data_IF_743909912055
#
_entry.id   IF_743909912055
#
_cell.length_a   1.000
_cell.length_b   1.000
_cell.length_c   1.000
_cell.angle_alpha   90.00
_cell.angle_beta   90.00
_cell.angle_gamma   90.00
#
_symmetry.space_group_name_H-M   'P 1'
#
loop_
_entity.id
_entity.type
_entity.pdbx_description
1 polymer ?
#
# COMPACT_ATOMS: atom_id res chain seq x y z
N UNK A 1 36.52 55.04 35.68
CA UNK A 1 36.04 55.24 34.86
C UNK A 1 36.03 54.65 33.68
N UNK A 2 35.49 54.06 32.84
CA UNK A 2 33.99 53.89 32.69
C UNK A 2 33.76 52.62 31.91
N UNK A 3 32.58 51.67 32.59
CA UNK A 3 32.13 50.80 32.21
C UNK A 3 31.52 51.07 30.69
N UNK A 4 31.62 50.45 29.77
CA UNK A 4 30.85 49.98 28.19
C UNK A 4 30.74 48.74 27.74
N UNK A 5 29.78 47.52 28.16
CA UNK A 5 28.44 47.44 27.70
C UNK A 5 28.25 46.42 27.05
N UNK A 6 27.79 45.49 27.15
CA UNK A 6 26.92 44.48 26.63
C UNK A 6 26.32 44.55 25.17
N UNK A 7 27.28 43.47 24.50
CA UNK A 7 25.85 43.09 23.50
C UNK A 7 26.10 41.70 23.23
N UNK A 8 25.30 40.76 23.76
CA UNK A 8 24.51 39.72 23.83
C UNK A 8 24.00 39.42 22.31
N UNK A 9 24.49 38.67 20.93
CA UNK A 9 23.90 38.43 19.78
C UNK A 9 23.73 37.00 20.33
N UNK A 10 22.19 36.44 20.53
CA UNK A 10 22.38 35.10 20.30
C UNK A 10 21.62 35.03 18.93
N UNK A 11 22.13 34.38 18.15
CA UNK A 11 21.56 33.86 16.69
C UNK A 11 21.03 32.91 17.10
N UNK A 12 19.59 33.15 17.27
CA UNK A 12 18.65 31.12 17.34
C UNK A 12 18.41 31.01 15.76
N UNK A 13 19.13 30.16 15.52
CA UNK A 13 18.91 29.70 13.79
C UNK A 13 17.56 28.58 14.11
N UNK A 14 16.69 29.12 14.74
CA UNK A 14 15.26 28.26 14.07
C UNK A 14 15.57 27.94 12.37
N UNK A 15 15.82 26.75 12.40
CA UNK A 15 15.51 25.58 11.83
C UNK A 15 14.04 25.43 11.31
N UNK A 16 13.63 26.16 10.30
CA UNK A 16 12.19 26.01 9.53
C UNK A 16 12.43 24.60 8.90
N UNK A 17 11.66 23.68 9.44
CA UNK A 17 11.36 22.78 8.28
C UNK A 17 9.99 22.80 7.60
N UNK A 18 10.65 23.73 6.34
CA UNK A 18 9.20 23.98 5.13
C UNK A 18 8.96 23.34 4.94
N UNK A 19 7.62 22.25 4.80
CA UNK A 19 7.30 21.32 3.99
C UNK A 19 6.91 22.44 2.96
N UNK A 20 7.32 21.85 1.49
CA UNK A 20 7.32 22.14 0.78
C UNK A 20 5.70 21.85 0.16
N UNK A 21 4.94 23.38 -0.44
CA UNK A 21 3.67 23.21 -1.44
C UNK A 21 3.77 22.50 -2.64
N UNK A 22 3.97 21.36 -3.17
CA UNK A 22 4.25 20.37 -4.33
C UNK A 22 4.82 19.33 -4.34
N UNK A 23 4.81 18.62 -3.24
CA UNK A 23 5.71 17.36 -3.38
C UNK A 23 4.66 16.36 -4.01
N UNK A 24 4.54 15.22 -5.33
CA UNK A 24 3.81 14.88 -5.83
C UNK A 24 3.72 13.72 -4.62
N UNK A 25 1.65 13.28 -4.36
CA UNK A 25 2.03 12.27 -4.07
C UNK A 25 2.01 10.76 -4.39
N UNK A 26 2.90 10.56 -3.32
CA UNK A 26 3.34 8.48 -3.76
C UNK A 26 2.54 7.86 -4.20
N UNK A 27 2.76 7.46 -5.07
CA UNK A 27 1.83 6.32 -5.74
C UNK A 27 2.15 5.19 -5.91
N UNK A 28 1.60 4.37 -6.02
CA UNK A 28 1.56 2.66 -5.73
C UNK A 28 2.07 1.91 -4.97
N UNK A 29 2.97 0.89 -4.75
CA UNK A 29 3.32 0.46 -3.08
C UNK A 29 4.08 1.52 -2.31
N UNK A 30 5.31 2.91 -3.36
CA UNK A 30 5.79 3.58 -2.51
C UNK A 30 4.76 4.14 -1.15
N UNK A 31 3.72 4.49 -1.02
CA UNK A 31 2.67 4.92 -0.62
C UNK A 31 2.90 4.42 1.03
N UNK A 32 3.28 3.04 0.49
CA UNK A 32 3.01 2.23 2.29
C UNK A 32 4.75 1.85 2.25
N UNK A 33 5.49 2.60 2.13
CA UNK A 33 6.93 2.39 2.32
C UNK A 33 7.20 2.27 3.91
N UNK A 34 6.47 3.06 4.80
CA UNK A 34 6.47 3.43 6.33
C UNK A 34 5.40 2.39 6.87
N UNK A 35 4.82 1.62 6.22
CA UNK A 35 4.07 1.17 7.20
C UNK A 35 4.02 -0.43 7.72
N UNK A 36 4.24 -0.51 8.62
CA UNK A 36 4.49 -1.81 9.17
C UNK A 36 3.99 -3.26 8.74
N UNK A 37 2.72 -3.15 8.50
CA UNK A 37 2.21 -4.21 8.09
C UNK A 37 2.48 -4.45 6.19
N UNK A 38 3.31 -3.63 5.47
CA UNK A 38 3.58 -4.14 4.45
C UNK A 38 5.10 -5.02 4.76
N UNK A 39 5.12 -6.48 4.55
CA UNK A 39 6.10 -7.07 4.54
C UNK A 39 6.85 -7.48 3.35
N UNK A 40 7.23 -8.74 3.17
CA UNK A 40 8.09 -8.63 1.86
C UNK A 40 7.45 -8.38 0.86
N UNK A 41 8.36 -8.07 -0.25
CA UNK A 41 7.98 -8.68 -1.97
C UNK A 41 8.39 -9.96 -2.38
N UNK A 42 7.25 -10.21 -2.38
CA UNK A 42 6.61 -11.77 -3.13
C UNK A 42 6.53 -11.35 -4.72
N UNK A 43 6.82 -13.04 -5.45
CA UNK A 43 6.94 -12.94 -6.60
C UNK A 43 5.51 -13.56 -6.83
N UNK A 44 4.93 -14.40 -5.78
CA UNK A 44 3.64 -15.42 -6.48
C UNK A 44 2.33 -15.54 -5.54
N UNK A 45 1.21 -15.08 -5.78
CA UNK A 45 0.21 -15.66 -5.10
C UNK A 45 -0.38 -16.61 -5.80
N UNK A 46 -0.59 -18.12 -4.90
CA UNK A 46 -1.57 -19.40 -5.65
C UNK A 46 -2.23 -19.04 -4.53
N UNK A 47 -4.03 -19.11 -5.30
CA UNK A 47 -5.30 -19.06 -5.22
C UNK A 47 -5.78 -20.55 -4.78
N UNK A 48 -6.64 -21.28 -4.03
CA UNK A 48 -7.23 -22.72 -4.17
C UNK A 48 -8.17 -22.14 -5.36
N UNK A 49 -8.78 -21.37 -5.80
CA UNK A 49 -9.86 -21.47 -6.97
C UNK A 49 -10.07 -20.28 -7.70
N UNK A 50 -10.29 -19.24 -6.81
CA UNK A 50 -10.59 -18.08 -6.79
C UNK A 50 -9.81 -16.68 -5.68
N UNK A 51 -9.83 -15.88 -6.51
CA UNK A 51 -9.23 -14.93 -5.24
C UNK A 51 -10.55 -14.41 -3.88
N UNK A 52 -10.03 -14.90 -2.60
CA UNK A 52 -11.19 -14.94 -1.94
C UNK A 52 -11.63 -13.66 -1.32
N UNK A 53 -11.22 -12.59 -1.82
CA UNK A 53 -11.44 -11.52 -1.59
C UNK A 53 -10.90 -9.85 -1.98
N UNK A 54 -10.71 -8.67 -1.89
CA UNK A 54 -10.24 -7.44 -1.75
C UNK A 54 -10.55 -6.81 -0.96
N UNK A 55 -9.59 -5.50 -0.50
CA UNK A 55 -9.80 -4.14 0.25
C UNK A 55 -9.18 -3.34 -0.29
N UNK A 56 -8.87 -2.28 0.31
CA UNK A 56 -7.85 -0.98 0.13
C UNK A 56 -7.77 -0.77 -0.94
N UNK A 57 -8.83 -0.90 -1.74
CA UNK A 57 -8.35 -0.31 -3.48
C UNK A 57 -8.06 1.14 -3.25
N UNK A 58 -7.09 1.42 -4.14
CA UNK A 58 -6.77 2.67 -4.39
C UNK A 58 -6.48 2.89 -5.96
N UNK A 59 -6.24 3.72 -6.61
CA UNK A 59 -6.30 4.27 -7.96
C UNK A 59 -5.07 2.61 -8.88
N UNK A 60 -3.99 2.79 -7.82
CA UNK A 60 -3.16 1.45 -8.75
C UNK A 60 -2.59 0.53 -7.57
N UNK A 61 -3.28 0.21 -6.43
CA UNK A 61 -3.12 -0.79 -5.83
C UNK A 61 -4.46 -1.43 -5.30
N UNK A 62 -4.03 -2.67 -4.78
CA UNK A 62 -5.33 -3.21 -4.21
C UNK A 62 -4.75 -4.66 -3.45
N UNK A 63 -5.42 -4.77 -2.08
CA UNK A 63 -5.23 -5.97 -1.21
C UNK A 63 -6.27 -7.27 -1.23
N UNK A 64 -5.09 -8.01 -2.10
CA UNK A 64 -5.98 -9.40 -2.36
C UNK A 64 -5.73 -10.25 -0.94
N UNK A 65 -7.12 -10.91 -0.78
CA UNK A 65 -7.22 -12.05 -0.02
C UNK A 65 -6.81 -13.18 -0.47
N UNK A 66 -6.32 -14.88 0.28
CA UNK A 66 -5.93 -15.78 0.11
C UNK A 66 -6.26 -16.49 1.71
N UNK A 67 -7.12 -16.88 1.95
CA UNK A 67 -8.42 -17.42 3.30
C UNK A 67 -7.36 -16.22 4.46
N UNK A 68 -6.14 -16.53 4.98
CA UNK A 68 -5.63 -15.88 6.33
C UNK A 68 -4.36 -14.94 5.58
N UNK A 69 -3.94 -15.38 4.35
CA UNK A 69 -3.10 -14.08 4.22
C UNK A 69 -3.75 -13.38 3.36
N UNK A 70 -2.98 -11.96 3.18
CA UNK A 70 -3.21 -10.78 2.39
C UNK A 70 -2.23 -10.28 1.77
N UNK A 71 -1.95 -10.18 0.62
CA UNK A 71 -1.24 -9.39 -0.39
C UNK A 71 -1.71 -8.22 -1.08
N UNK A 72 -0.80 -6.95 -0.98
CA UNK A 72 -0.54 -6.11 -1.49
C UNK A 72 -0.12 -6.06 -3.00
N UNK A 73 -1.13 -5.53 -4.12
CA UNK A 73 -1.11 -5.69 -5.03
C UNK A 73 -0.47 -4.37 -5.55
N UNK A 74 0.46 -4.12 -6.64
CA UNK A 74 0.39 -3.05 -7.35
C UNK A 74 -0.05 -3.30 -8.81
N UNK A 75 -1.09 -2.30 -9.52
CA UNK A 75 -1.22 -2.92 -11.16
C UNK A 75 -0.68 -1.87 -11.77
N UNK A 76 -0.46 -1.93 -13.07
CA UNK A 76 -0.19 -0.27 -14.29
C UNK A 76 -1.18 -1.30 -15.24
N UNK A 77 -1.33 0.11 -16.10
CA UNK A 77 -1.74 0.16 -17.01
C UNK A 77 -3.11 0.98 -17.16
N UNK A 78 -4.14 0.31 -17.46
CA UNK A 78 -5.80 1.56 -17.96
C UNK A 78 -6.13 1.39 -16.47
N UNK A 79 -5.74 1.20 -15.54
CA UNK A 79 -6.60 0.76 -13.81
C UNK A 79 -6.50 1.67 -13.18
N UNK A 80 -7.46 2.96 -13.88
CA UNK A 80 -7.05 4.52 -13.28
C UNK A 80 -8.38 4.74 -12.14
N UNK A 81 -9.16 3.74 -11.64
CA UNK A 81 -10.47 3.58 -11.09
C UNK A 81 -10.16 2.15 -10.34
N UNK A 82 -9.43 1.50 -10.34
CA UNK A 82 -9.95 0.29 -9.16
C UNK A 82 -9.95 0.39 -7.99
N UNK A 83 -10.13 1.85 -7.43
CA UNK A 83 -11.05 2.31 -6.54
C UNK A 83 -12.26 2.22 -6.20
N UNK A 84 -12.95 2.22 -7.82
CA UNK A 84 -14.63 1.83 -7.71
C UNK A 84 -14.69 0.42 -8.65
N UNK A 85 -13.70 -0.58 -8.10
CA UNK A 85 -13.85 -1.94 -8.35
C UNK A 85 -15.05 -2.79 -7.69
N UNK A 86 -16.13 -3.31 -8.41
CA UNK A 86 -17.28 -4.13 -7.92
C UNK A 86 -16.64 -5.60 -7.67
N UNK A 87 -15.90 -5.97 -8.46
CA UNK A 87 -15.49 -7.43 -8.55
C UNK A 87 -14.08 -7.77 -9.21
N UNK A 88 -13.13 -8.50 -8.62
CA UNK A 88 -12.42 -8.46 -8.94
C UNK A 88 -11.69 -10.39 -9.29
N UNK A 89 -11.40 -10.56 -10.37
CA UNK A 89 -10.97 -11.83 -10.76
C UNK A 89 -9.67 -12.50 -11.16
N UNK A 90 -9.33 -13.19 -10.85
CA UNK A 90 -7.85 -14.19 -11.88
C UNK A 90 -7.94 -13.85 -13.19
N UNK A 91 -6.98 -13.68 -14.04
CA UNK A 91 -6.07 -13.71 -15.12
C UNK A 91 -5.33 -14.25 -15.45
N UNK A 92 -5.04 -15.51 -15.20
CA UNK A 92 -4.12 -16.33 -15.09
C UNK A 92 -4.54 -17.90 -15.55
N UNK A 93 -4.01 -18.53 -16.14
CA UNK A 93 -3.96 -19.77 -17.02
C UNK A 93 -3.65 -20.92 -15.46
N UNK A 94 -3.13 -20.13 -14.70
CA UNK A 94 -2.60 -21.04 -13.40
C UNK A 94 -3.81 -20.29 -12.30
N UNK A 95 -4.17 -20.92 -11.26
CA UNK A 95 -4.07 -20.71 -10.46
C UNK A 95 -3.87 -19.64 -9.41
N UNK A 96 -2.37 -19.55 -9.98
CA UNK A 96 -1.53 -18.63 -9.00
C UNK A 96 -1.33 -17.08 -10.24
N UNK A 97 -1.14 -16.00 -9.57
CA UNK A 97 -0.48 -14.74 -9.76
C UNK A 97 0.51 -14.29 -9.69
N UNK A 98 1.34 -13.90 -10.85
CA UNK A 98 2.46 -13.47 -10.57
C UNK A 98 3.01 -12.11 -11.12
N UNK A 99 3.87 -11.50 -10.68
CA UNK A 99 4.14 -9.63 -12.02
C UNK A 99 4.36 -10.50 -13.27
N UNK A 100 3.44 -9.26 -14.06
CA UNK A 100 3.03 -9.38 -15.28
C UNK A 100 1.73 -10.09 -15.87
N UNK A 101 1.50 -11.27 -15.14
CA UNK A 101 -0.06 -11.74 -15.06
C UNK A 101 -1.04 -10.59 -15.00
N UNK A 102 -1.99 -10.46 -15.19
CA UNK A 102 -3.29 -9.87 -15.23
C UNK A 102 -4.31 -10.00 -13.81
N UNK A 103 -4.84 -9.16 -13.22
CA UNK A 103 -6.34 -9.28 -12.76
C UNK A 103 -7.41 -8.37 -13.32
N UNK A 104 -8.77 -9.16 -13.60
CA UNK A 104 -9.79 -8.54 -14.36
C UNK A 104 -10.57 -8.12 -13.31
N UNK A 105 -10.92 -6.49 -13.18
CA UNK A 105 -11.74 -5.80 -12.77
C UNK A 105 -12.73 -5.32 -13.42
N UNK A 106 -14.13 -5.82 -12.65
CA UNK A 106 -15.23 -5.44 -13.39
C UNK A 106 -15.72 -4.38 -12.28
N UNK A 107 -16.49 -3.37 -13.11
CA UNK A 107 -17.10 -2.38 -12.62
C UNK A 107 -18.18 -2.30 -13.50
N UNK A 108 -19.53 -1.18 -12.44
CA UNK A 108 -21.01 -0.73 -13.35
C UNK A 108 -20.51 0.30 -13.42
N UNK A 109 -20.19 0.91 -14.54
CA UNK A 109 -20.83 2.20 -15.37
C UNK A 109 -22.37 2.78 -15.99
N UNK A 110 -22.84 3.23 -14.89
CA UNK A 110 -24.36 3.06 -15.44
C UNK A 110 -25.28 1.85 -15.70
N UNK A 111 -25.44 2.00 -16.98
CA UNK A 111 -26.22 0.56 -17.71
C UNK A 111 -25.19 -0.01 -18.34
N UNK A 112 -23.48 -0.03 -18.27
CA UNK A 112 -22.69 -0.53 -19.20
C UNK A 112 -22.14 -1.10 -18.07
N UNK A 113 -21.72 -2.45 -18.11
CA UNK A 113 -20.59 -3.43 -17.91
C UNK A 113 -19.59 -3.46 -18.64
N UNK A 114 -18.51 -2.92 -17.70
CA UNK A 114 -17.09 -3.19 -18.60
C UNK A 114 -16.06 -3.83 -17.54
N UNK A 115 -15.56 -4.55 -18.14
CA UNK A 115 -14.33 -5.39 -17.82
C UNK A 115 -12.91 -4.88 -17.94
N UNK A 116 -12.23 -4.54 -17.06
CA UNK A 116 -10.38 -3.98 -17.47
C UNK A 116 -9.19 -5.34 -17.04
N UNK A 117 -8.59 -5.50 -17.70
CA UNK A 117 -7.09 -6.51 -17.22
C UNK A 117 -6.12 -5.11 -17.05
N UNK A 118 -5.83 -5.55 -15.82
CA UNK A 118 -4.74 -4.90 -14.73
C UNK A 118 -3.91 -5.45 -15.01
N UNK A 119 -2.15 -5.18 -15.40
CA UNK A 119 -0.98 -5.93 -15.17
C UNK A 119 -0.61 -5.53 -13.86
N UNK A 120 -0.17 -7.24 -13.07
CA UNK A 120 0.85 -6.85 -11.67
C UNK A 120 1.86 -6.15 -12.02
N UNK A 121 2.61 -5.41 -11.45
CA UNK A 121 3.57 -4.67 -11.68
C UNK A 121 4.08 -5.35 -10.70
N UNK A 122 3.74 -5.57 -8.92
CA UNK A 122 4.71 -5.69 -8.06
C UNK A 122 3.68 -6.65 -7.14
N UNK A 123 4.32 -7.33 -6.03
CA UNK A 123 3.28 -7.69 -4.74
C UNK A 123 4.65 -7.90 -4.02
N UNK A 124 3.17 -7.23 -2.73
CA UNK A 124 4.21 -7.88 -1.18
C UNK A 124 3.00 -8.07 0.10
N UNK A 125 3.48 -8.96 0.59
CA UNK A 125 3.22 -9.90 1.92
C UNK A 125 2.25 -8.41 2.50
N UNK A 126 1.14 -8.51 3.32
CA UNK A 126 0.51 -7.44 4.11
C UNK A 126 0.01 -8.45 5.66
N UNK A 127 1.14 -8.02 7.13
CA UNK A 127 0.13 -8.38 7.43
C UNK A 127 -0.52 -7.44 8.62
N UNK A 128 -1.91 -7.42 8.99
CA UNK A 128 -2.81 -6.29 9.34
C UNK A 128 -2.52 -6.24 10.94
N UNK A 129 -1.78 -7.19 11.75
CA UNK A 129 -1.60 -7.16 13.15
C UNK A 129 0.03 -6.35 13.24
N UNK A 130 0.94 -6.05 12.38
CA UNK A 130 2.11 -5.34 12.25
C UNK A 130 1.91 -4.05 12.98
N UNK A 131 1.04 -3.23 13.16
CA UNK A 131 0.43 -2.18 13.35
C UNK A 131 0.50 -2.62 15.17
N UNK A 132 -0.27 -3.16 15.75
CA UNK A 132 -0.28 -3.41 16.84
C UNK A 132 0.64 -3.52 17.51
N UNK A 133 1.20 -2.59 18.65
CA UNK A 133 2.45 -2.89 19.49
C UNK A 133 1.87 -4.24 20.36
N UNK A 134 2.95 -5.05 19.94
CA UNK A 134 2.82 -6.65 20.66
C UNK A 134 3.21 -6.16 22.32
N UNK A 135 2.03 -6.47 22.81
CA UNK A 135 2.06 -5.92 24.57
C UNK A 135 1.75 -7.57 24.67
N UNK A 136 3.13 -8.21 25.22
CA UNK A 136 3.66 -8.91 26.23
C UNK A 136 2.80 -10.48 25.88
N UNK A 137 3.71 -11.44 25.27
CA UNK A 137 3.78 -12.52 25.46
C UNK A 137 4.80 -12.93 26.54
N UNK A 138 5.22 -12.22 27.25
CA UNK A 138 6.08 -12.68 28.28
C UNK A 138 5.65 -13.80 29.11
N UNK A 139 5.61 -14.81 29.09
CA UNK A 139 6.08 -15.91 30.15
C UNK A 139 5.37 -16.02 31.71
N UNK A 140 4.39 -16.24 32.05
CA UNK A 140 4.56 -16.53 33.40
C UNK A 140 4.42 -18.00 33.50
N UNK A 141 5.04 -19.13 34.18
CA UNK A 141 5.08 -20.54 34.74
C UNK A 141 4.59 -20.16 36.05
N UNK A 142 3.35 -20.54 36.70
CA UNK A 142 3.01 -20.51 37.66
C UNK A 142 2.27 -22.08 37.56
#
# INVERSE_FOLDING_TARGET
MKHIILTVLAATALGACASAPGEPAEKGIAKYAGDARLGEKTNKICFASSIDGFSMNDRDTVLLHDGKKRYMVEVTGTCFDLENAESIGLDSPTSCLTPGDSIIVAETFGETFGSRRCMIREIYEWDPKASEPEEKAEENPG
#
